data_IF_976529324766
#
_entry.id   IF_976529324766
#
_cell.length_a   1.000
_cell.length_b   1.000
_cell.length_c   1.000
_cell.angle_alpha   90.00
_cell.angle_beta   90.00
_cell.angle_gamma   90.00
#
_symmetry.space_group_name_H-M   'P 1'
#
loop_
_entity.id
_entity.type
_entity.pdbx_description
1 polymer ?
#
# COMPACT_ATOMS: atom_id res chain seq x y z
N UNK A 1 -10.95 -4.98 26.36
CA UNK A 1 -10.00 -4.76 26.17
C UNK A 1 -10.37 -4.52 24.37
N UNK A 2 -9.97 -3.21 24.42
CA UNK A 2 -10.13 -2.30 23.22
C UNK A 2 -9.33 -2.84 21.99
N UNK A 3 -9.79 -3.14 21.28
CA UNK A 3 -9.25 -3.05 19.70
C UNK A 3 -8.89 -1.98 19.50
N UNK A 4 -7.78 -1.07 19.82
CA UNK A 4 -7.57 -0.14 19.10
C UNK A 4 -6.59 -0.79 17.45
N UNK A 5 -8.32 0.24 16.97
CA UNK A 5 -8.29 0.17 15.43
C UNK A 5 -7.26 1.27 15.02
N UNK A 6 -6.15 0.51 13.92
CA UNK A 6 -4.95 0.89 13.09
C UNK A 6 -5.26 2.37 13.00
N UNK A 7 -6.40 2.57 12.57
CA UNK A 7 -7.32 3.64 11.86
C UNK A 7 -7.31 4.63 12.92
N UNK A 8 -8.15 4.67 14.41
CA UNK A 8 -7.39 5.46 15.25
C UNK A 8 -5.71 5.85 15.98
N UNK A 9 -5.31 4.98 15.59
CA UNK A 9 -3.83 5.40 15.90
C UNK A 9 -3.38 5.71 14.89
N UNK A 10 -3.48 5.87 13.40
CA UNK A 10 -2.63 6.62 12.50
C UNK A 10 -3.28 8.42 12.44
N UNK A 11 -4.62 8.85 12.96
CA UNK A 11 -5.12 9.57 13.16
C UNK A 11 -4.45 10.56 14.10
N UNK A 12 -4.15 9.90 15.60
CA UNK A 12 -2.99 10.64 16.56
C UNK A 12 -1.90 11.04 16.28
N UNK A 13 -1.41 10.29 15.21
CA UNK A 13 0.09 10.61 14.73
C UNK A 13 0.92 10.60 13.65
N UNK A 14 0.21 10.91 12.69
CA UNK A 14 0.09 11.35 11.46
C UNK A 14 1.30 10.25 11.06
N UNK A 15 1.06 9.02 11.35
CA UNK A 15 2.52 7.68 10.82
C UNK A 15 2.42 7.47 9.50
N UNK A 16 3.37 8.12 9.08
CA UNK A 16 3.07 7.48 7.35
C UNK A 16 4.45 6.20 7.06
N UNK A 17 3.92 5.44 6.33
CA UNK A 17 4.82 3.98 6.27
C UNK A 17 5.45 4.32 4.85
N UNK A 18 6.97 4.38 5.07
CA UNK A 18 7.61 4.29 3.20
C UNK A 18 7.62 2.81 3.16
N UNK A 19 7.11 2.71 1.84
CA UNK A 19 7.50 1.34 1.20
C UNK A 19 7.85 1.46 0.11
N UNK A 20 8.82 0.42 -0.24
CA UNK A 20 9.88 0.47 -1.32
C UNK A 20 8.76 -0.41 -2.36
N UNK A 21 8.47 -0.80 -3.41
CA UNK A 21 8.29 -1.98 -4.47
C UNK A 21 9.28 -1.65 -5.56
N UNK A 22 9.42 -3.40 -5.50
CA UNK A 22 10.27 -3.80 -7.01
C UNK A 22 9.13 -3.99 -7.61
N UNK A 23 9.36 -3.83 -8.86
CA UNK A 23 8.89 -3.88 -10.49
C UNK A 23 9.78 -5.48 -10.74
N UNK A 24 9.68 -6.96 -9.97
CA UNK A 24 10.10 -7.58 -9.85
C UNK A 24 11.49 -8.40 -10.98
N UNK A 25 12.37 -8.87 -10.24
CA UNK A 25 12.67 -10.02 -10.39
C UNK A 25 12.44 -10.29 -8.90
N UNK A 26 11.61 -11.39 -8.89
CA UNK A 26 11.49 -12.48 -7.87
C UNK A 26 12.98 -13.32 -7.73
N UNK A 27 14.17 -12.75 -7.43
CA UNK A 27 14.65 -13.65 -6.67
C UNK A 27 14.75 -14.61 -5.51
N UNK A 28 14.86 -15.85 -5.72
CA UNK A 28 14.30 -16.85 -5.10
C UNK A 28 14.93 -17.26 -3.41
N UNK A 29 14.75 -16.68 -2.52
CA UNK A 29 14.98 -16.41 -1.47
C UNK A 29 13.53 -16.72 -0.29
N UNK A 30 13.52 -18.30 -0.37
CA UNK A 30 12.78 -18.75 0.86
C UNK A 30 11.32 -18.55 1.58
N UNK A 31 10.42 -19.10 0.81
CA UNK A 31 9.41 -19.92 1.73
C UNK A 31 8.59 -18.70 2.65
N UNK A 32 7.12 -18.44 1.70
CA UNK A 32 6.62 -18.28 2.49
C UNK A 32 5.15 -18.20 0.96
N UNK A 33 4.10 -19.28 1.41
CA UNK A 33 3.67 -19.34 0.22
C UNK A 33 2.01 -18.58 -0.33
N UNK A 34 2.38 -17.49 -1.08
CA UNK A 34 0.88 -16.86 -1.58
C UNK A 34 0.95 -16.30 -2.53
N UNK A 35 0.76 -17.34 -3.98
CA UNK A 35 0.49 -17.62 -5.24
C UNK A 35 -0.03 -16.24 -5.77
N UNK A 36 0.31 -15.23 -5.62
CA UNK A 36 -0.82 -14.05 -7.00
C UNK A 36 0.60 -14.02 -8.47
N UNK A 37 -0.28 -14.69 -9.25
CA UNK A 37 0.41 -14.86 -10.66
C UNK A 37 0.29 -13.21 -11.34
N UNK A 38 1.16 -12.97 -11.83
CA UNK A 38 1.02 -11.37 -11.70
C UNK A 38 1.48 -11.57 -13.73
N UNK A 39 0.63 -11.30 -14.70
CA UNK A 39 0.79 -10.64 -16.19
C UNK A 39 2.27 -10.42 -16.17
N UNK A 40 2.68 -10.27 -17.50
CA UNK A 40 4.04 -9.91 -18.20
C UNK A 40 4.14 -8.56 -18.07
N UNK A 41 5.16 -7.74 -17.34
CA UNK A 41 5.58 -6.81 -17.09
C UNK A 41 5.49 -5.29 -18.02
N UNK A 42 4.39 -4.55 -18.40
CA UNK A 42 4.93 -3.76 -18.91
C UNK A 42 5.31 -2.51 -18.44
N UNK A 43 6.55 -2.44 -19.08
CA UNK A 43 7.33 -1.30 -18.89
C UNK A 43 7.43 0.08 -17.40
N UNK A 44 7.83 0.30 -16.78
CA UNK A 44 8.00 0.91 -15.19
C UNK A 44 7.89 2.24 -15.49
N UNK A 45 6.46 2.23 -16.03
CA UNK A 45 6.00 3.97 -16.07
C UNK A 45 4.81 3.62 -15.36
N UNK A 46 3.92 2.91 -15.02
CA UNK A 46 2.68 2.68 -13.55
C UNK A 46 2.99 1.34 -12.85
N UNK A 47 2.73 1.67 -12.26
CA UNK A 47 2.39 0.41 -11.08
C UNK A 47 1.11 0.54 -11.14
N UNK A 48 0.53 -1.02 -11.43
CA UNK A 48 -1.22 -1.42 -11.62
C UNK A 48 -1.71 -1.58 -10.45
N UNK A 49 -3.09 -0.83 -9.77
CA UNK A 49 -3.45 -0.59 -8.97
C UNK A 49 -3.76 -2.05 -7.56
N UNK A 50 -4.12 -3.21 -8.45
CA UNK A 50 -3.83 -4.02 -7.57
C UNK A 50 -2.65 -4.42 -7.23
N UNK A 51 -1.51 -4.10 -7.53
CA UNK A 51 0.12 -4.24 -7.06
C UNK A 51 -0.12 -3.13 -6.06
N UNK A 52 -0.54 -1.85 -6.63
CA UNK A 52 -0.27 -0.64 -5.23
C UNK A 52 -0.96 -1.10 -4.30
N UNK A 53 -1.91 -1.56 -4.32
CA UNK A 53 -3.00 -2.25 -3.38
C UNK A 53 -2.37 -3.06 -2.57
N UNK A 54 -1.81 -4.44 -3.18
CA UNK A 54 -1.43 -5.11 -2.08
C UNK A 54 -0.32 -4.90 -1.48
N UNK A 55 0.70 -4.23 -1.92
CA UNK A 55 1.63 -3.99 -1.18
C UNK A 55 1.72 -2.91 -0.34
N UNK A 56 0.62 -2.32 -0.06
CA UNK A 56 0.27 -0.92 0.84
C UNK A 56 -0.11 -1.64 1.85
N UNK A 57 -1.25 -2.65 1.78
CA UNK A 57 -1.91 -3.55 2.24
C UNK A 57 -0.75 -4.24 3.20
N UNK A 58 0.12 -5.12 2.50
CA UNK A 58 1.27 -5.67 3.34
C UNK A 58 2.17 -4.74 3.94
N UNK A 59 2.53 -3.81 3.45
CA UNK A 59 2.95 -2.57 4.62
C UNK A 59 2.22 -2.30 5.71
N UNK A 60 1.24 -1.64 5.83
CA UNK A 60 0.19 -1.98 6.56
C UNK A 60 0.15 -2.55 7.86
N UNK A 61 0.14 -3.90 7.59
CA UNK A 61 -0.03 -4.96 7.77
C UNK A 61 0.99 -5.33 9.12
N UNK A 62 2.03 -5.34 7.94
CA UNK A 62 3.57 -5.69 8.56
C UNK A 62 4.17 -4.44 9.70
N UNK A 63 3.57 -3.33 9.70
CA UNK A 63 3.32 -2.13 10.68
C UNK A 63 2.58 -2.34 11.84
N UNK A 64 1.47 -3.10 11.38
CA UNK A 64 0.20 -2.94 12.67
C UNK A 64 0.02 -4.45 13.34
N UNK A 65 1.00 -5.31 12.41
CA UNK A 65 0.32 -6.34 13.20
C UNK A 65 -0.80 -7.47 12.75
N UNK A 66 -1.07 -7.30 10.75
CA UNK A 66 -2.41 -7.69 10.55
C UNK A 66 -3.49 -7.12 10.67
N UNK A 67 -3.75 -6.25 10.93
CA UNK A 67 -5.34 -6.03 11.19
C UNK A 67 -6.18 -5.26 9.94
N UNK A 68 -5.05 -5.55 8.87
CA UNK A 68 -5.92 -4.67 7.75
C UNK A 68 -6.57 -5.55 6.95
N UNK A 69 -7.56 -5.58 6.48
CA UNK A 69 -8.64 -6.39 5.67
C UNK A 69 -8.60 -6.65 4.29
N UNK A 70 -8.35 -5.00 3.91
CA UNK A 70 -8.16 -4.93 2.13
C UNK A 70 -7.90 -3.54 1.96
N UNK A 71 -6.90 -3.16 0.65
CA UNK A 71 -6.88 -2.29 0.42
C UNK A 71 -7.39 -1.93 -1.25
N UNK A 72 -7.72 -0.85 -1.64
CA UNK A 72 -8.83 -0.81 -3.25
C UNK A 72 -8.31 0.61 -3.56
N UNK A 73 -6.83 0.64 -4.50
CA UNK A 73 -7.36 1.93 -5.46
C UNK A 73 -7.66 2.30 -5.99
N UNK A 74 -8.35 3.54 -6.79
CA UNK A 74 -9.13 3.92 -7.62
C UNK A 74 -8.42 3.95 -9.23
N UNK A 75 -7.20 3.65 -9.37
CA UNK A 75 -6.19 3.66 -10.40
C UNK A 75 -4.89 3.00 -10.06
N UNK A 76 -4.55 3.31 -11.51
CA UNK A 76 -2.54 2.78 -11.81
C UNK A 76 -1.80 3.78 -11.09
N UNK A 77 -0.96 3.54 -10.32
CA UNK A 77 0.00 4.56 -9.48
C UNK A 77 0.88 4.98 -10.80
N UNK A 78 1.14 6.18 -11.39
CA UNK A 78 2.34 6.48 -11.96
C UNK A 78 3.79 6.38 -11.35
N UNK A 79 4.70 5.30 -11.99
CA UNK A 79 6.09 5.25 -11.26
C UNK A 79 6.89 6.29 -11.64
N UNK A 80 6.31 7.72 -11.54
CA UNK A 80 7.08 9.00 -11.45
C UNK A 80 7.44 9.84 -10.08
N UNK A 81 8.21 10.40 -9.47
CA UNK A 81 7.96 11.36 -8.44
C UNK A 81 7.30 12.10 -8.31
N UNK A 82 6.54 12.10 -7.27
CA UNK A 82 5.56 13.08 -6.97
C UNK A 82 3.86 12.59 -7.26
N UNK A 83 3.75 11.07 -7.73
CA UNK A 83 2.58 10.96 -8.32
C UNK A 83 1.90 10.19 -7.15
N UNK A 84 0.78 10.58 -7.19
CA UNK A 84 0.01 10.03 -5.88
C UNK A 84 -1.53 9.30 -6.40
N UNK A 85 -1.70 8.80 -5.86
CA UNK A 85 -2.96 7.63 -6.08
C UNK A 85 -3.65 7.03 -4.82
N UNK A 86 -4.63 7.85 -4.92
CA UNK A 86 -5.87 7.63 -3.52
C UNK A 86 -6.55 5.89 -3.85
N UNK A 87 -6.28 5.21 -2.55
CA UNK A 87 -7.10 4.22 -2.12
C UNK A 87 -8.02 4.39 -0.74
N UNK A 88 -8.66 3.61 -0.90
CA UNK A 88 -9.31 3.05 0.61
C UNK A 88 -8.58 1.71 0.93
N UNK A 89 -8.52 1.71 2.08
CA UNK A 89 -8.34 0.51 3.26
C UNK A 89 -9.63 0.24 4.09
N UNK A 90 -10.04 -1.19 3.80
CA UNK A 90 -10.42 -1.82 5.04
C UNK A 90 -10.40 -2.12 6.34
N UNK A 91 -10.69 -1.46 7.59
CA UNK A 91 -10.32 -2.70 8.94
C UNK A 91 -11.57 -2.85 9.90
N UNK A 92 -11.81 -4.45 9.67
CA UNK A 92 -13.33 -4.58 10.75
C UNK A 92 -14.45 -3.53 10.43
N UNK A 93 -14.51 -3.60 9.28
CA UNK A 93 -15.68 -2.89 9.11
C UNK A 93 -15.79 -1.77 8.47
N UNK A 94 -14.60 -0.83 9.07
CA UNK A 94 -14.49 0.64 8.93
C UNK A 94 -13.35 0.55 8.08
N UNK A 95 -13.40 1.96 7.18
CA UNK A 95 -13.01 2.48 5.63
C UNK A 95 -12.51 3.90 6.31
N UNK A 96 -10.74 3.48 5.37
CA UNK A 96 -10.55 4.96 5.82
C UNK A 96 -9.38 5.29 4.07
N UNK A 97 -9.64 6.28 3.64
CA UNK A 97 -8.94 6.80 2.73
C UNK A 97 -7.82 6.80 2.85
N UNK A 98 -6.62 6.77 1.79
CA UNK A 98 -4.98 6.77 2.20
C UNK A 98 -4.38 7.31 1.00
N UNK A 99 -3.44 7.99 0.71
CA UNK A 99 -2.88 8.63 -0.28
C UNK A 99 -1.46 8.09 -0.31
N UNK A 100 -1.08 7.15 -1.49
CA UNK A 100 -0.07 6.71 -1.92
C UNK A 100 1.00 7.56 -2.64
N UNK A 101 2.27 8.22 -2.50
CA UNK A 101 2.85 8.97 -2.96
C UNK A 101 4.07 8.48 -3.58
N UNK A 102 4.76 8.76 -4.18
CA UNK A 102 5.71 8.34 -5.30
C UNK A 102 6.78 8.87 -4.54
N UNK A 103 7.87 8.97 -3.69
CA UNK A 103 8.93 9.49 -3.69
C UNK A 103 10.53 9.02 -4.23
N UNK A 104 10.87 8.34 -4.48
CA UNK A 104 11.88 8.03 -5.19
C UNK A 104 12.03 6.59 -6.33
N UNK A 105 12.32 6.89 -7.88
CA UNK A 105 12.36 5.95 -8.67
C UNK A 105 13.53 5.97 -9.36
N UNK A 106 14.04 4.51 -9.19
CA UNK A 106 15.43 3.66 -9.12
C UNK A 106 15.93 2.70 -9.70
N UNK A 107 15.85 3.10 -11.47
CA UNK A 107 15.79 1.79 -11.90
C UNK A 107 14.20 1.13 -12.05
N UNK A 108 13.86 0.27 -11.82
CA UNK A 108 12.92 -1.14 -11.55
C UNK A 108 12.20 -0.81 -9.98
N UNK A 109 13.05 -0.48 -9.36
CA UNK A 109 12.41 -0.09 -7.99
C UNK A 109 11.80 1.34 -7.53
N UNK A 110 10.17 1.57 -6.89
CA UNK A 110 9.69 2.23 -7.15
C UNK A 110 9.71 2.39 -5.14
N UNK A 111 10.01 3.51 -4.55
CA UNK A 111 9.53 4.06 -3.27
C UNK A 111 8.57 5.24 -3.35
N UNK A 112 7.77 4.86 -2.12
CA UNK A 112 6.51 5.23 -2.14
C UNK A 112 5.98 5.49 -0.58
N UNK A 113 5.52 6.24 -0.29
CA UNK A 113 5.10 6.63 0.96
C UNK A 113 3.58 6.76 1.28
N UNK A 114 2.82 6.01 2.61
CA UNK A 114 1.29 5.73 2.11
C UNK A 114 1.04 6.60 3.72
N UNK A 115 0.31 7.34 3.54
CA UNK A 115 -0.26 8.50 4.20
C UNK A 115 -1.95 7.94 4.16
N UNK A 116 -2.01 7.67 5.58
CA UNK A 116 -3.33 7.14 5.99
C UNK A 116 -4.27 8.53 6.60
N UNK A 117 -5.66 8.75 5.86
CA UNK A 117 -6.16 10.12 6.64
C UNK A 117 -6.32 10.39 7.87
N UNK A 118 -6.87 10.87 8.14
CA UNK A 118 -6.85 11.21 9.88
C UNK A 118 -8.50 11.38 10.16
N UNK A 119 -9.02 10.92 8.71
CA UNK A 119 -10.55 10.86 9.16
C UNK A 119 -11.70 9.49 8.81
N UNK A 120 -11.86 8.55 9.12
CA UNK A 120 -12.47 7.36 8.23
C UNK A 120 -14.04 8.20 7.69
N UNK A 121 -13.83 7.24 6.48
CA UNK A 121 -14.96 7.40 5.54
C UNK A 121 -15.89 7.22 6.04
N UNK A 122 -17.10 8.07 5.88
CA UNK A 122 -18.29 7.28 5.81
C UNK A 122 -18.39 6.16 5.19
N UNK A 123 -19.50 5.51 6.29
CA UNK A 123 -19.99 4.55 5.72
C UNK A 123 -21.34 4.57 4.68
#
# INVERSE_FOLDING_TARGET
MAATLILAALIASGCSVTSTWHAGTITPETTANSSVGTPPISSVRQVPKEQAAKIAAQRLDAQFGGKVDSVICDGPLDATVGATQRCVMSEAGQKAGLTLTVTKVEGDKVDFRVKVDDQPLPE
#
